data_IF_508108218499
#
_entry.id   IF_508108218499
#
_cell.length_a   1.000
_cell.length_b   1.000
_cell.length_c   1.000
_cell.angle_alpha   90.00
_cell.angle_beta   90.00
_cell.angle_gamma   90.00
#
_symmetry.space_group_name_H-M   'P 1'
#
loop_
_entity.id
_entity.type
_entity.pdbx_description
1 polymer ?
#
# COMPACT_ATOMS: atom_id res chain seq x y z
N UNK A 1 72.75 -75.78 29.69
CA UNK A 1 70.82 -75.39 30.45
C UNK A 1 70.71 -74.40 29.61
N UNK A 2 69.48 -75.06 28.84
CA UNK A 2 69.16 -73.96 27.44
C UNK A 2 67.72 -73.35 28.18
N UNK A 3 67.89 -72.18 28.56
CA UNK A 3 66.21 -71.45 28.57
C UNK A 3 65.80 -70.25 26.96
N UNK A 4 65.30 -71.05 26.80
CA UNK A 4 64.57 -70.74 25.67
C UNK A 4 63.05 -70.84 26.00
N UNK A 5 62.97 -69.86 26.32
CA UNK A 5 61.04 -69.32 26.76
C UNK A 5 60.36 -68.71 25.72
N UNK A 6 59.44 -68.32 25.07
CA UNK A 6 59.02 -67.51 23.92
C UNK A 6 58.08 -66.25 24.62
N UNK A 7 58.95 -65.55 24.21
CA UNK A 7 58.32 -63.57 24.77
C UNK A 7 56.95 -63.99 24.28
N UNK A 8 55.55 -64.09 25.13
CA UNK A 8 54.71 -63.80 24.35
C UNK A 8 54.06 -62.21 24.58
N UNK A 9 54.16 -61.82 23.36
CA UNK A 9 53.61 -60.08 22.79
C UNK A 9 52.40 -60.58 23.42
N UNK A 10 52.01 -59.80 24.06
CA UNK A 10 50.28 -58.77 24.60
C UNK A 10 49.68 -58.45 23.58
N UNK A 11 48.85 -59.09 22.73
CA UNK A 11 47.74 -58.53 21.85
C UNK A 11 46.81 -58.03 22.11
N UNK A 12 47.47 -56.82 23.02
CA UNK A 12 46.08 -55.72 23.36
C UNK A 12 46.45 -54.46 23.05
N UNK A 13 46.90 -54.40 21.59
CA UNK A 13 46.79 -53.43 20.91
C UNK A 13 45.51 -52.93 19.96
N UNK A 14 44.18 -53.30 20.41
CA UNK A 14 43.07 -53.31 19.44
C UNK A 14 42.24 -51.98 20.23
N UNK A 15 42.70 -51.29 20.76
CA UNK A 15 41.37 -50.27 21.47
C UNK A 15 41.64 -48.74 20.68
N UNK A 16 42.10 -48.51 19.90
CA UNK A 16 41.67 -47.35 19.33
C UNK A 16 41.11 -47.41 18.14
N UNK A 17 39.96 -48.04 18.38
CA UNK A 17 38.38 -47.66 17.70
C UNK A 17 38.38 -46.15 17.57
N UNK A 18 38.89 -45.54 16.52
CA UNK A 18 38.67 -44.24 16.77
C UNK A 18 37.42 -43.69 16.10
N UNK A 19 36.17 -43.92 16.82
CA UNK A 19 34.56 -43.75 16.95
C UNK A 19 34.92 -42.37 15.87
N UNK A 20 34.67 -42.70 14.19
CA UNK A 20 34.95 -41.65 13.94
C UNK A 20 33.05 -41.41 13.94
N UNK A 21 32.82 -40.13 15.04
CA UNK A 21 31.64 -39.73 15.36
C UNK A 21 31.49 -38.29 14.06
N UNK A 22 30.86 -38.82 13.04
CA UNK A 22 30.68 -38.20 11.90
C UNK A 22 29.47 -36.77 12.41
N UNK A 23 30.23 -36.04 12.73
CA UNK A 23 29.18 -34.73 13.48
C UNK A 23 28.05 -34.91 11.90
N UNK A 24 27.11 -35.50 11.70
CA UNK A 24 26.04 -34.62 10.55
C UNK A 24 25.56 -33.11 10.85
N UNK A 25 26.43 -32.65 10.85
CA UNK A 25 26.04 -30.88 10.57
C UNK A 25 24.80 -30.78 9.25
N UNK A 26 23.60 -31.76 9.92
CA UNK A 26 22.19 -31.27 9.55
C UNK A 26 21.80 -29.84 9.85
N UNK A 27 22.11 -28.84 8.47
CA UNK A 27 21.77 -27.66 8.69
C UNK A 27 19.67 -27.41 8.45
N UNK A 28 19.52 -27.08 9.99
CA UNK A 28 18.43 -26.88 10.45
C UNK A 28 17.56 -25.80 9.29
N UNK A 29 16.44 -26.18 8.84
CA UNK A 29 15.78 -25.22 7.81
C UNK A 29 14.61 -24.10 8.57
N UNK A 30 14.33 -24.64 9.95
CA UNK A 30 13.71 -24.03 10.40
C UNK A 30 13.83 -22.38 10.61
N UNK A 31 14.88 -22.33 10.89
CA UNK A 31 15.02 -20.56 11.16
C UNK A 31 15.23 -20.12 9.85
N UNK A 32 15.44 -20.44 8.72
CA UNK A 32 14.78 -19.90 7.29
C UNK A 32 13.56 -19.91 6.84
N UNK A 33 12.97 -20.97 7.37
CA UNK A 33 11.65 -21.04 6.90
C UNK A 33 10.70 -19.62 7.85
N UNK A 34 11.16 -19.76 8.95
CA UNK A 34 10.42 -18.70 9.95
C UNK A 34 10.83 -17.21 9.30
N UNK A 35 12.10 -16.67 8.60
CA UNK A 35 12.76 -15.43 8.45
C UNK A 35 12.06 -15.50 6.84
N UNK A 36 11.58 -16.32 5.76
CA UNK A 36 11.04 -16.20 4.66
C UNK A 36 9.66 -15.87 5.30
N UNK A 37 9.00 -16.36 6.43
CA UNK A 37 7.44 -16.28 6.16
C UNK A 37 7.27 -14.64 6.82
N UNK A 38 8.21 -14.22 8.18
CA UNK A 38 8.09 -12.95 8.48
C UNK A 38 8.17 -11.67 7.06
N UNK A 39 9.22 -12.31 6.05
CA UNK A 39 9.29 -11.43 5.59
C UNK A 39 7.73 -11.39 4.63
N UNK A 40 7.70 -12.13 4.37
CA UNK A 40 6.18 -12.48 3.51
C UNK A 40 5.08 -12.30 3.96
N UNK A 41 4.93 -11.92 4.90
CA UNK A 41 3.64 -11.41 6.23
C UNK A 41 3.87 -9.54 5.70
N UNK A 42 5.13 -9.15 6.28
CA UNK A 42 5.96 -7.96 6.11
C UNK A 42 5.52 -7.19 4.82
N UNK A 43 5.74 -8.20 3.47
CA UNK A 43 4.76 -7.46 2.49
C UNK A 43 3.84 -7.33 2.18
N UNK A 44 3.20 -8.53 3.00
CA UNK A 44 2.07 -8.80 2.13
C UNK A 44 1.10 -7.45 3.21
N UNK A 45 1.22 -7.07 4.38
CA UNK A 45 1.01 -5.95 5.43
C UNK A 45 1.26 -4.52 4.27
N UNK A 46 2.55 -4.33 4.07
CA UNK A 46 3.11 -3.35 3.56
C UNK A 46 2.22 -3.08 1.96
N UNK A 47 2.23 -4.09 1.28
CA UNK A 47 1.50 -3.47 0.08
C UNK A 47 -0.02 -3.21 -0.37
N UNK A 48 -0.62 -3.80 1.01
CA UNK A 48 -2.00 -3.02 1.64
C UNK A 48 -2.04 -1.56 1.95
N UNK A 49 -0.87 -0.80 2.07
CA UNK A 49 -0.75 0.56 2.36
C UNK A 49 -0.61 2.06 0.91
N UNK A 50 0.03 0.75 -0.08
CA UNK A 50 -0.28 1.88 -1.43
C UNK A 50 -1.60 2.45 -1.79
N UNK A 51 -2.43 3.15 -0.51
CA UNK A 51 -3.33 3.64 -0.38
C UNK A 51 -2.80 5.32 -1.15
N UNK A 52 -3.44 5.49 -2.25
CA UNK A 52 -2.93 7.03 -2.90
C UNK A 52 -3.06 7.92 -1.73
N UNK A 53 -1.98 8.46 -1.52
CA UNK A 53 -0.87 9.73 -0.99
C UNK A 53 -1.78 10.76 -1.40
N UNK A 54 -2.46 10.92 -0.86
CA UNK A 54 -3.54 12.03 -1.18
C UNK A 54 -2.27 13.05 -0.09
N UNK A 55 -2.20 14.09 -0.37
CA UNK A 55 -0.93 14.84 0.35
C UNK A 55 -1.92 15.98 1.43
N UNK A 56 -2.23 15.41 2.45
CA UNK A 56 -3.00 16.34 3.43
C UNK A 56 -2.03 17.12 3.55
N UNK A 57 -2.70 18.41 2.54
CA UNK A 57 -2.37 19.55 3.25
C UNK A 57 -3.22 20.04 4.42
N UNK A 58 -2.14 19.93 5.94
CA UNK A 58 -2.36 20.32 6.90
C UNK A 58 -2.89 21.42 6.82
N UNK A 59 -4.03 22.20 6.31
CA UNK A 59 -5.21 23.40 7.10
C UNK A 59 -4.86 23.30 8.82
N UNK A 60 -4.62 24.29 8.84
CA UNK A 60 -4.28 24.63 10.28
C UNK A 60 -5.74 23.87 10.98
N UNK A 61 -5.85 23.28 11.79
CA UNK A 61 -6.82 22.91 12.63
C UNK A 61 -7.72 23.95 13.34
N UNK A 62 -8.62 24.67 13.01
CA UNK A 62 -9.05 25.25 14.00
C UNK A 62 -10.18 24.27 14.47
N UNK A 63 -10.07 24.60 15.63
CA UNK A 63 -9.89 23.68 17.21
C UNK A 63 -11.33 23.61 17.44
N UNK A 64 -11.85 22.74 16.84
CA UNK A 64 -14.04 22.65 16.72
C UNK A 64 -14.28 21.67 16.12
N UNK A 65 -14.09 20.98 15.60
CA UNK A 65 -15.51 20.22 15.11
C UNK A 65 -15.08 18.14 14.73
N UNK A 66 -15.73 17.50 15.73
CA UNK A 66 -15.77 15.98 15.73
C UNK A 66 -16.06 15.56 14.39
N UNK A 67 -14.28 14.97 13.68
CA UNK A 67 -14.70 14.84 12.74
C UNK A 67 -15.09 13.14 11.82
N UNK A 68 -16.43 13.41 11.72
CA UNK A 68 -17.19 12.29 11.00
C UNK A 68 -16.56 12.28 9.51
N UNK A 69 -16.38 11.09 9.26
CA UNK A 69 -15.71 11.44 8.00
C UNK A 69 -16.82 11.77 6.55
N UNK A 70 -16.71 13.12 6.32
CA UNK A 70 -17.38 13.93 5.51
C UNK A 70 -17.27 12.93 4.23
N UNK A 71 -18.41 12.79 3.30
CA UNK A 71 -18.61 12.54 2.22
C UNK A 71 -17.99 13.48 0.74
N UNK A 72 -17.16 13.20 0.53
CA UNK A 72 -16.88 13.92 -0.27
C UNK A 72 -17.11 13.85 -2.19
N UNK A 73 -17.31 14.74 -2.54
CA UNK A 73 -17.16 14.40 -4.03
C UNK A 73 -16.42 14.48 -4.82
N UNK A 74 -16.03 13.44 -5.47
CA UNK A 74 -14.64 13.50 -5.68
C UNK A 74 -15.21 13.60 -7.50
N UNK A 75 -14.47 14.61 -8.26
CA UNK A 75 -14.52 14.20 -9.78
C UNK A 75 -13.03 14.34 -10.32
N UNK A 76 -13.42 13.70 -11.05
CA UNK A 76 -11.71 13.23 -11.52
C UNK A 76 -11.63 13.25 -13.44
N UNK A 77 -10.58 14.29 -13.51
CA UNK A 77 -10.82 15.11 -14.79
C UNK A 77 -9.35 13.94 -15.57
N UNK A 78 -9.65 12.91 -16.38
CA UNK A 78 -8.42 12.03 -17.20
C UNK A 78 -7.66 13.05 -18.34
N UNK A 79 -7.12 12.25 -18.86
CA UNK A 79 -6.19 12.70 -19.65
C UNK A 79 -7.08 12.97 -21.32
N UNK A 80 -7.81 11.95 -21.01
CA UNK A 80 -8.51 11.51 -22.89
C UNK A 80 -9.90 12.30 -22.49
N UNK A 81 -9.74 13.50 -21.58
CA UNK A 81 -11.10 14.18 -21.29
C UNK A 81 -12.55 13.27 -20.36
N UNK A 82 -12.16 12.73 -20.35
CA UNK A 82 -13.24 11.83 -19.61
C UNK A 82 -13.44 12.03 -17.93
N UNK A 83 -14.69 12.45 -17.31
CA UNK A 83 -15.04 12.83 -16.81
C UNK A 83 -15.70 11.78 -15.55
N UNK A 84 -14.97 11.75 -14.21
CA UNK A 84 -15.61 10.64 -13.94
C UNK A 84 -16.06 11.12 -12.15
N UNK A 85 -17.35 10.93 -11.77
CA UNK A 85 -17.87 11.06 -10.23
C UNK A 85 -17.86 10.21 -9.81
N UNK A 86 -17.07 9.68 -8.55
CA UNK A 86 -16.72 8.93 -7.44
C UNK A 86 -16.87 7.40 -8.45
N UNK A 87 -15.69 7.62 -9.75
CA UNK A 87 -15.97 5.90 -10.06
C UNK A 87 -16.80 6.21 -11.32
N UNK A 88 -17.63 6.36 -11.44
CA UNK A 88 -18.94 6.44 -12.62
C UNK A 88 -18.85 7.73 -13.61
N UNK A 89 -18.28 7.21 -14.85
CA UNK A 89 -18.10 7.37 -16.08
C UNK A 89 -19.71 8.98 -16.38
N UNK A 90 -19.32 10.16 -16.32
CA UNK A 90 -20.38 11.05 -16.74
C UNK A 90 -20.21 12.29 -17.66
N UNK A 91 -21.19 12.67 -18.30
CA UNK A 91 -21.21 13.58 -19.13
C UNK A 91 -20.73 14.98 -18.60
N UNK A 92 -20.43 15.93 -19.27
CA UNK A 92 -20.14 17.64 -18.36
C UNK A 92 -21.38 18.12 -18.39
N UNK A 93 -22.40 17.68 -18.58
CA UNK A 93 -24.02 18.10 -18.50
C UNK A 93 -24.91 18.20 -17.30
N UNK A 94 -24.08 16.13 -17.38
CA UNK A 94 -24.75 15.56 -15.72
C UNK A 94 -24.17 15.97 -14.48
N UNK A 95 -23.20 16.53 -14.68
CA UNK A 95 -22.32 16.84 -13.08
C UNK A 95 -23.32 17.73 -12.36
N UNK A 96 -24.27 18.99 -13.32
CA UNK A 96 -25.04 20.10 -12.25
C UNK A 96 -25.85 19.67 -11.56
N UNK A 97 -26.89 18.47 -12.56
CA UNK A 97 -27.47 17.43 -11.25
C UNK A 97 -27.45 16.58 -10.51
N UNK A 98 -26.44 15.87 -10.39
CA UNK A 98 -25.83 15.13 -9.57
C UNK A 98 -24.98 15.95 -8.53
N UNK A 99 -24.69 16.71 -8.55
CA UNK A 99 -24.30 17.56 -7.69
C UNK A 99 -25.27 18.54 -6.67
N UNK A 100 -26.31 19.04 -7.39
CA UNK A 100 -27.34 19.55 -6.84
C UNK A 100 -28.31 18.94 -6.23
N UNK A 101 -28.18 17.68 -6.67
CA UNK A 101 -28.94 16.33 -5.71
C UNK A 101 -28.76 15.99 -4.61
N UNK A 102 -26.99 15.91 -4.26
CA UNK A 102 -26.00 15.98 -3.12
C UNK A 102 -25.84 16.99 -2.19
N UNK A 103 -26.00 18.25 -2.93
CA UNK A 103 -25.79 19.52 -2.11
C UNK A 103 -27.19 20.22 -1.45
N UNK A 104 -28.20 19.43 -1.92
CA UNK A 104 -29.80 19.54 -1.27
C UNK A 104 -29.75 18.61 0.17
N UNK A 105 -29.15 17.53 0.37
CA UNK A 105 -28.96 16.74 1.43
C UNK A 105 -28.28 17.12 2.13
N UNK A 106 -26.79 17.51 1.69
CA UNK A 106 -25.53 18.49 2.48
C UNK A 106 -25.29 19.61 2.03
N UNK A 107 -25.56 20.70 2.24
CA UNK A 107 -24.92 21.80 1.96
C UNK A 107 -23.07 22.12 1.74
N UNK A 108 -22.91 21.01 2.90
CA UNK A 108 -21.24 21.69 3.34
C UNK A 108 -20.82 20.76 2.77
N UNK A 109 -20.73 19.65 2.06
CA UNK A 109 -20.40 18.59 1.17
C UNK A 109 -19.16 19.41 0.46
N UNK A 110 -17.76 19.15 0.60
CA UNK A 110 -16.87 19.29 0.07
C UNK A 110 -16.82 18.70 -1.84
N UNK A 111 -16.44 19.29 -2.73
CA UNK A 111 -16.33 19.09 -3.84
C UNK A 111 -15.07 19.07 -4.55
N UNK A 112 -14.37 18.36 -4.37
CA UNK A 112 -12.84 17.60 -5.21
C UNK A 112 -12.78 17.55 -6.13
N UNK A 113 -11.98 18.79 -7.08
CA UNK A 113 -11.55 18.37 -8.81
C UNK A 113 -10.24 17.78 -8.57
N UNK A 114 -10.12 16.55 -9.15
CA UNK A 114 -9.16 15.98 -9.73
C UNK A 114 -8.68 16.40 -10.76
N UNK A 115 -8.30 17.09 -11.90
CA UNK A 115 -7.54 16.90 -12.84
C UNK A 115 -5.79 16.68 -13.21
N UNK A 116 -5.76 15.81 -14.19
CA UNK A 116 -4.29 15.15 -14.98
C UNK A 116 -3.48 16.60 -15.21
N UNK A 117 -2.21 16.75 -15.39
CA UNK A 117 -1.57 18.30 -15.81
C UNK A 117 -1.77 18.27 -17.27
N UNK A 118 -2.49 17.31 -17.75
CA UNK A 118 -2.41 17.66 -19.39
C UNK A 118 -4.05 17.84 -20.08
N UNK A 119 -4.69 18.32 -19.32
CA UNK A 119 -6.01 18.61 -19.28
C UNK A 119 -6.29 19.70 -19.99
N UNK A 120 -6.86 19.95 -21.11
CA UNK A 120 -7.32 21.51 -21.50
C UNK A 120 -8.05 22.39 -20.26
N UNK A 121 -7.59 23.68 -20.01
CA UNK A 121 -8.18 24.36 -19.49
C UNK A 121 -9.72 24.78 -19.13
N UNK A 122 -9.60 25.01 -20.67
CA UNK A 122 -11.28 25.02 -20.95
C UNK A 122 -12.05 24.09 -20.62
N UNK A 123 -11.83 22.53 -20.31
CA UNK A 123 -12.56 21.60 -19.50
C UNK A 123 -12.58 21.65 -18.52
N UNK A 124 -11.54 21.82 -17.72
CA UNK A 124 -11.84 22.35 -16.15
C UNK A 124 -12.53 23.39 -15.87
N UNK A 125 -12.44 24.47 -16.80
CA UNK A 125 -13.00 25.73 -16.24
C UNK A 125 -14.34 25.37 -16.18
N UNK A 126 -15.31 24.65 -17.49
CA UNK A 126 -16.58 24.10 -17.70
C UNK A 126 -16.95 23.32 -16.53
N UNK A 127 -16.22 22.00 -16.07
CA UNK A 127 -16.38 21.53 -15.05
C UNK A 127 -16.63 22.20 -13.35
N UNK A 128 -15.89 23.11 -13.38
CA UNK A 128 -16.25 23.57 -12.40
C UNK A 128 -17.52 25.03 -12.51
N UNK A 129 -17.84 25.58 -13.11
CA UNK A 129 -18.82 25.99 -13.51
C UNK A 129 -19.91 25.15 -13.82
N UNK A 130 -20.07 24.01 -13.83
CA UNK A 130 -20.90 22.98 -13.51
C UNK A 130 -21.52 22.62 -12.66
N UNK A 131 -20.40 22.28 -11.86
CA UNK A 131 -20.11 22.00 -10.01
C UNK A 131 -21.19 23.57 -9.32
N UNK A 132 -20.39 24.47 -10.01
CA UNK A 132 -20.68 26.08 -9.05
C UNK A 132 -22.91 25.76 -9.37
N UNK A 133 -22.92 25.64 -10.52
CA UNK A 133 -24.40 25.87 -10.88
C UNK A 133 -25.40 24.41 -9.90
N UNK A 134 -24.53 23.67 -10.20
CA UNK A 134 -25.33 22.32 -8.99
C UNK A 134 -25.05 22.93 -7.72
N UNK A 135 -24.48 23.70 -7.06
CA UNK A 135 -24.90 24.30 -5.68
C UNK A 135 -23.94 23.98 -4.86
N UNK A 136 -22.98 23.42 -5.20
CA UNK A 136 -21.60 23.37 -4.43
C UNK A 136 -20.88 24.55 -3.19
N UNK A 137 -20.70 24.68 -2.21
CA UNK A 137 -19.88 25.98 -1.93
C UNK A 137 -18.30 25.97 -1.17
N UNK A 138 -17.84 24.52 -1.40
CA UNK A 138 -16.95 23.95 -1.17
C UNK A 138 -16.25 24.07 -2.55
N UNK A 139 -15.41 24.21 -2.99
CA UNK A 139 -14.79 23.53 -4.17
C UNK A 139 -12.94 23.60 -3.76
N UNK A 140 -12.80 22.24 -4.03
CA UNK A 140 -11.00 22.16 -4.08
C UNK A 140 -10.71 21.94 -5.17
N UNK A 141 -9.27 22.01 -5.74
CA UNK A 141 -8.75 21.41 -7.07
C UNK A 141 -7.24 20.97 -6.68
N UNK A 142 -7.36 19.93 -6.92
CA UNK A 142 -5.87 19.09 -7.03
C UNK A 142 -5.60 18.81 -8.59
N UNK A 143 -4.27 19.13 -9.02
CA UNK A 143 -3.47 18.70 -9.40
C UNK A 143 -2.63 17.43 -9.50
N UNK A 144 -3.14 16.41 -10.43
CA UNK A 144 -2.21 14.87 -10.45
C UNK A 144 -1.02 15.41 -11.38
N UNK A 145 0.55 15.42 -10.98
CA UNK A 145 1.56 15.41 -11.46
C UNK A 145 2.30 13.54 -11.35
N UNK A 146 1.54 12.90 -12.47
CA UNK A 146 2.52 11.40 -12.67
C UNK A 146 3.75 11.28 -12.41
N UNK A 147 4.35 11.10 -11.62
CA UNK A 147 5.98 10.60 -11.46
C UNK A 147 5.99 9.77 -12.87
#
# INVERSE_FOLDING_TARGET
>A
LNFNGPIRYNENMSLLSRSKNQLKVGIDPTPLVDVMFLITIFFMLTSSIIKTTSINVNLPKSLTSDSQPRTSINITITKDEKIYINENLVSLEDISPIVKRIAVKDPSVPVIIRGDKDIRYQLLVDVMDRVRIGGATEISLLVETRR
#
